data_IF_809600579031
#
_entry.id   IF_809600579031
#
_cell.length_a   1.000
_cell.length_b   1.000
_cell.length_c   1.000
_cell.angle_alpha   90.00
_cell.angle_beta   90.00
_cell.angle_gamma   90.00
#
_symmetry.space_group_name_H-M   'P 1'
#
loop_
_entity.id
_entity.type
_entity.pdbx_description
1 polymer ?
#
# COMPACT_ATOMS: atom_id res chain seq x y z
N UNK A 1 19.13 3.26 -7.97
CA UNK A 1 19.68 2.26 -7.54
C UNK A 1 18.65 1.57 -7.49
N UNK A 2 18.56 0.20 -7.77
CA UNK A 2 17.58 -0.64 -7.13
C UNK A 2 17.81 -1.32 -5.83
N UNK A 3 16.48 -1.18 -5.04
CA UNK A 3 16.15 -1.93 -4.10
C UNK A 3 16.63 -3.85 -4.21
N UNK A 4 16.91 -4.05 -2.89
CA UNK A 4 17.59 -5.42 -2.53
C UNK A 4 17.10 -5.89 -1.82
N UNK A 5 16.65 -7.16 -1.58
CA UNK A 5 16.33 -7.94 -0.57
C UNK A 5 17.03 -7.79 0.60
N UNK A 6 16.46 -7.58 1.59
CA UNK A 6 17.61 -7.32 3.14
C UNK A 6 17.60 -5.37 3.51
N UNK A 7 17.06 -4.75 2.30
CA UNK A 7 17.18 -3.42 2.16
C UNK A 7 15.55 -2.98 2.79
N UNK A 8 15.17 -1.44 3.24
CA UNK A 8 14.27 -1.14 3.99
C UNK A 8 13.81 -0.52 2.87
N UNK A 9 12.57 -0.95 2.54
CA UNK A 9 11.65 -0.35 1.47
C UNK A 9 11.41 1.12 1.83
N UNK A 10 12.09 2.16 1.02
CA UNK A 10 12.06 3.76 1.58
C UNK A 10 10.85 4.34 0.03
N UNK A 11 10.72 3.70 -0.69
CA UNK A 11 9.69 4.62 -1.61
C UNK A 11 9.42 3.86 -2.90
N UNK A 12 8.10 3.81 -3.28
CA UNK A 12 7.29 3.00 -4.45
C UNK A 12 8.17 4.12 -5.81
N UNK A 13 8.12 2.72 -6.41
CA UNK A 13 8.89 3.26 -7.90
C UNK A 13 7.65 3.23 -8.69
N UNK A 14 7.33 4.43 -9.10
CA UNK A 14 6.00 4.86 -9.99
C UNK A 14 6.38 4.12 -11.85
N UNK A 15 6.35 3.31 -12.12
CA UNK A 15 6.85 2.54 -13.27
C UNK A 15 5.77 2.08 -14.13
N UNK A 16 5.67 1.50 -15.09
CA UNK A 16 4.31 0.62 -15.71
C UNK A 16 4.62 -0.92 -14.93
N UNK A 17 6.07 -1.09 -15.23
CA UNK A 17 6.08 -2.22 -14.74
C UNK A 17 5.83 -3.03 -13.35
N UNK A 18 5.90 -1.84 -12.57
CA UNK A 18 5.80 -1.95 -10.86
C UNK A 18 4.31 -1.56 -10.76
N UNK A 19 3.53 -0.92 -11.42
CA UNK A 19 2.06 -0.29 -11.07
C UNK A 19 1.25 -1.71 -11.99
N UNK A 20 1.96 -2.93 -13.01
CA UNK A 20 1.14 -3.73 -13.26
C UNK A 20 1.34 -4.98 -12.18
N UNK A 21 2.14 -4.79 -11.64
CA UNK A 21 2.82 -6.11 -10.42
C UNK A 21 1.87 -5.74 -8.91
N UNK A 22 2.01 -4.00 -8.87
CA UNK A 22 0.72 -4.19 -7.58
C UNK A 22 -0.48 -4.18 -8.10
N UNK A 23 -0.96 -3.74 -9.27
CA UNK A 23 -2.45 -4.11 -9.30
C UNK A 23 -2.17 -6.11 -9.83
N UNK A 24 -1.69 -6.71 -9.79
CA UNK A 24 -1.66 -8.32 -9.81
C UNK A 24 -1.59 -8.78 -7.89
N UNK A 25 -1.23 -7.95 -7.18
CA UNK A 25 -1.33 -8.19 -5.72
C UNK A 25 -2.27 -7.63 -5.60
N UNK A 26 -3.24 -6.04 -5.72
CA UNK A 26 -4.18 -5.90 -5.29
C UNK A 26 -5.20 -7.00 -5.45
N UNK A 27 -5.56 -7.91 -6.63
CA UNK A 27 -6.20 -8.80 -6.81
C UNK A 27 -6.07 -9.70 -5.77
N UNK A 28 -4.86 -10.22 -5.76
CA UNK A 28 -4.52 -11.32 -4.78
C UNK A 28 -5.08 -10.36 -2.86
N UNK A 29 -4.87 -9.49 -3.01
CA UNK A 29 -5.34 -9.21 -1.55
C UNK A 29 -6.81 -8.77 -1.72
N UNK A 30 -7.15 -8.93 -2.19
CA UNK A 30 -9.05 -8.90 -2.60
C UNK A 30 -9.56 -9.79 -2.16
N UNK A 31 -8.85 -11.28 -2.19
CA UNK A 31 -9.02 -12.14 -2.30
C UNK A 31 -8.87 -12.76 -0.95
N UNK A 32 -8.47 -12.07 0.26
CA UNK A 32 -8.11 -12.60 1.28
C UNK A 32 -8.64 -11.87 2.39
N UNK A 33 -9.98 -12.53 3.18
CA UNK A 33 -10.83 -12.47 3.97
C UNK A 33 -10.56 -11.95 5.38
N UNK A 34 -10.85 -11.15 6.20
CA UNK A 34 -10.54 -10.65 7.50
C UNK A 34 -9.52 -9.64 7.47
N UNK A 35 -8.72 -8.97 6.36
CA UNK A 35 -7.12 -8.35 6.30
C UNK A 35 -7.23 -7.07 5.41
N UNK A 36 -7.03 -6.18 5.77
CA UNK A 36 -6.72 -4.88 5.28
C UNK A 36 -5.64 -4.35 4.52
N UNK A 37 -5.30 -3.85 3.76
CA UNK A 37 -3.92 -3.06 3.75
C UNK A 37 -3.61 -1.63 3.22
N UNK A 38 -3.27 -1.44 4.08
CA UNK A 38 -3.18 0.19 4.10
C UNK A 38 -1.52 0.74 4.07
N UNK A 39 -1.97 1.80 4.18
CA UNK A 39 -0.62 3.01 4.26
C UNK A 39 0.47 3.01 3.20
N UNK A 40 1.64 3.42 3.33
CA UNK A 40 2.60 3.09 2.17
C UNK A 40 2.51 2.48 1.75
N UNK A 41 3.34 1.24 2.49
CA UNK A 41 4.09 -0.56 2.13
C UNK A 41 2.59 -1.09 1.67
N UNK A 42 1.55 -1.14 2.13
CA UNK A 42 0.48 -1.81 1.87
C UNK A 42 -0.27 -1.10 0.64
N UNK A 43 -0.02 -0.42 0.34
CA UNK A 43 -1.45 0.81 -0.79
C UNK A 43 0.00 0.94 -1.73
N UNK A 44 1.16 0.65 -1.61
CA UNK A 44 2.45 0.69 -2.59
C UNK A 44 1.99 2.72 -3.15
N UNK A 45 1.87 3.02 -2.29
CA UNK A 45 1.69 5.11 -2.57
C UNK A 45 3.03 5.68 -1.58
N UNK A 46 3.44 6.86 -2.17
CA UNK A 46 4.13 7.74 -1.79
C UNK A 46 3.05 8.87 -0.89
N UNK A 47 3.36 8.50 0.32
CA UNK A 47 2.67 9.10 1.25
C UNK A 47 3.60 10.26 2.03
N UNK A 48 3.38 11.00 2.55
CA UNK A 48 3.28 12.51 3.66
C UNK A 48 2.77 11.92 5.00
N UNK A 49 3.06 12.43 6.05
CA UNK A 49 2.57 12.13 7.50
C UNK A 49 0.82 12.00 7.70
N UNK A 50 0.66 13.19 7.58
CA UNK A 50 -0.51 13.81 7.37
C UNK A 50 -1.58 12.99 6.47
N UNK A 51 -1.03 12.65 5.20
CA UNK A 51 -1.71 11.83 4.39
C UNK A 51 -2.16 10.40 4.83
N UNK A 52 -0.91 9.67 5.21
CA UNK A 52 -0.85 8.14 6.01
C UNK A 52 -2.22 8.50 7.10
N UNK A 53 -1.96 9.15 8.13
CA UNK A 53 -2.53 9.81 9.31
C UNK A 53 -4.83 9.33 8.59
N UNK A 54 -4.84 10.68 7.78
CA UNK A 54 -6.11 10.54 7.50
C UNK A 54 -6.80 9.51 6.71
N UNK A 55 -5.77 9.18 5.48
CA UNK A 55 -6.07 7.42 5.30
C UNK A 55 -6.63 6.49 6.44
N UNK A 56 -5.91 6.23 7.08
CA UNK A 56 -6.16 5.30 8.65
C UNK A 56 -7.51 5.55 9.22
N UNK A 57 -7.75 7.42 9.71
CA UNK A 57 -8.87 7.27 10.20
C UNK A 57 -9.76 6.95 9.24
N UNK A 58 -9.97 7.79 7.97
CA UNK A 58 -11.74 6.76 6.92
C UNK A 58 -11.12 5.59 7.05
N UNK A 59 -10.48 4.89 7.40
CA UNK A 59 -10.43 3.73 6.84
C UNK A 59 -11.19 2.81 8.31
N UNK A 60 -11.02 3.07 9.13
CA UNK A 60 -11.67 2.67 10.50
C UNK A 60 -13.07 3.54 10.49
N UNK A 61 -13.04 4.96 10.10
CA UNK A 61 -14.62 5.25 10.16
C UNK A 61 -15.66 4.31 9.11
N UNK A 62 -14.82 3.94 8.01
CA UNK A 62 -15.67 3.01 7.08
C UNK A 62 -16.13 1.71 7.99
N UNK A 63 -15.10 0.77 8.02
CA UNK A 63 -15.00 -0.28 8.76
C UNK A 63 -15.81 -0.37 10.12
N UNK A 64 -15.60 0.45 10.84
CA UNK A 64 -16.23 0.44 12.39
C UNK A 64 -17.60 1.30 12.64
N UNK A 65 -18.32 1.84 11.51
CA UNK A 65 -19.11 2.81 11.19
C UNK A 65 -20.68 1.89 10.94
#
# INVERSE_FOLDING_TARGET
>A
KDWKIGEEAYYPVNDVKNLDLYATYVKKAEAISNVIFGGRLGEYKYYDMDKVIASALALVEKELA
#
